data_IF_017505154674
#
_entry.id   IF_017505154674
#
_cell.length_a   1.000
_cell.length_b   1.000
_cell.length_c   1.000
_cell.angle_alpha   90.00
_cell.angle_beta   90.00
_cell.angle_gamma   90.00
#
_symmetry.space_group_name_H-M   'P 1'
#
loop_
_entity.id
_entity.type
_entity.pdbx_description
1 polymer ?
#
# COMPACT_ATOMS: atom_id res chain seq x y z
N UNK A 1 13.82 -68.37 55.21
CA UNK A 1 14.76 -68.01 53.42
C UNK A 1 13.77 -67.29 52.93
N UNK A 2 13.71 -65.83 53.04
CA UNK A 2 12.45 -64.66 52.95
C UNK A 2 12.90 -64.03 51.17
N UNK A 3 12.12 -65.24 50.20
CA UNK A 3 12.21 -64.43 49.02
C UNK A 3 11.25 -63.82 48.56
N UNK A 4 9.98 -63.34 49.55
CA UNK A 4 8.38 -62.20 49.10
C UNK A 4 9.13 -61.02 48.98
N UNK A 5 10.40 -60.88 50.10
CA UNK A 5 10.61 -59.33 50.31
C UNK A 5 11.24 -58.51 49.21
N UNK A 6 11.74 -59.44 48.21
CA UNK A 6 12.18 -58.97 46.76
C UNK A 6 11.72 -58.87 45.62
N UNK A 7 10.81 -59.78 45.93
CA UNK A 7 9.89 -59.14 45.04
C UNK A 7 8.91 -58.14 44.77
N UNK A 8 8.78 -57.84 45.73
CA UNK A 8 7.21 -56.28 45.66
C UNK A 8 7.99 -55.17 44.94
N UNK A 9 9.42 -54.81 44.97
CA UNK A 9 10.21 -53.27 44.45
C UNK A 9 9.87 -53.69 43.02
N UNK A 10 10.31 -55.17 42.53
CA UNK A 10 10.49 -55.24 41.33
C UNK A 10 9.42 -55.14 40.24
N UNK A 11 8.56 -55.66 40.77
CA UNK A 11 6.91 -55.54 40.04
C UNK A 11 6.02 -53.94 40.04
N UNK A 12 6.86 -53.26 41.17
CA UNK A 12 6.41 -52.04 41.81
C UNK A 12 7.16 -51.27 40.49
N UNK A 13 8.72 -51.39 39.64
CA UNK A 13 9.16 -50.73 39.04
C UNK A 13 8.39 -51.06 37.72
N UNK A 14 8.35 -52.34 37.40
CA UNK A 14 7.86 -52.67 36.57
C UNK A 14 6.04 -52.33 36.11
N UNK A 15 5.93 -52.20 37.13
CA UNK A 15 4.18 -51.17 37.01
C UNK A 15 4.42 -49.67 36.36
N UNK A 16 5.52 -49.05 36.97
CA UNK A 16 5.32 -47.85 37.47
C UNK A 16 6.24 -47.21 35.28
N UNK A 17 6.99 -48.60 35.00
CA UNK A 17 7.44 -48.54 33.66
C UNK A 17 6.64 -48.65 32.95
N UNK A 18 5.22 -49.93 32.99
CA UNK A 18 4.35 -50.03 32.37
C UNK A 18 3.46 -49.07 31.74
N UNK A 19 2.86 -47.95 33.37
CA UNK A 19 2.31 -46.81 33.09
C UNK A 19 3.34 -45.53 32.52
N UNK A 20 4.24 -45.29 32.41
CA UNK A 20 5.07 -44.43 31.54
C UNK A 20 5.07 -45.10 30.19
N UNK A 21 5.24 -45.77 29.70
CA UNK A 21 4.75 -46.41 28.48
C UNK A 21 3.40 -46.64 27.96
N UNK A 22 2.47 -46.56 28.57
CA UNK A 22 1.01 -46.10 28.50
C UNK A 22 0.60 -44.85 27.98
N UNK A 23 1.03 -43.87 28.95
CA UNK A 23 1.50 -42.74 28.70
C UNK A 23 1.72 -41.90 27.72
N UNK A 24 2.83 -42.36 27.38
CA UNK A 24 3.57 -42.03 25.93
C UNK A 24 3.22 -42.56 24.95
N UNK A 25 2.63 -43.49 25.09
CA UNK A 25 1.88 -44.32 23.70
C UNK A 25 0.49 -43.42 23.35
N UNK A 26 -0.35 -42.77 24.40
CA UNK A 26 -1.72 -42.17 23.91
C UNK A 26 -1.31 -40.72 23.63
N UNK A 27 -0.02 -40.10 24.09
CA UNK A 27 0.31 -38.81 23.98
C UNK A 27 0.89 -38.73 22.47
N UNK A 28 1.56 -39.67 22.14
CA UNK A 28 2.09 -39.96 20.68
C UNK A 28 0.90 -40.12 19.31
N UNK A 29 -0.13 -41.04 19.86
CA UNK A 29 -0.75 -41.05 18.69
C UNK A 29 -2.16 -40.01 18.47
N UNK A 30 -2.38 -38.87 19.99
CA UNK A 30 -2.87 -37.85 19.75
C UNK A 30 -1.98 -36.83 19.27
N UNK A 31 -0.39 -36.27 19.27
CA UNK A 31 0.03 -35.66 18.79
C UNK A 31 0.23 -36.08 16.93
N UNK A 32 -0.17 -36.92 16.74
CA UNK A 32 -0.17 -37.82 15.14
C UNK A 32 -1.48 -37.11 14.49
N UNK A 33 -2.43 -37.16 15.20
CA UNK A 33 -3.63 -36.63 14.96
C UNK A 33 -3.97 -35.14 14.74
N UNK A 34 -3.33 -34.58 15.66
CA UNK A 34 -3.12 -32.87 15.41
C UNK A 34 -2.38 -32.92 14.55
N UNK A 35 -1.49 -33.25 13.99
CA UNK A 35 -0.24 -32.95 13.04
C UNK A 35 -1.00 -33.21 12.04
N UNK A 36 -1.91 -34.28 11.22
CA UNK A 36 -2.75 -34.46 10.43
C UNK A 36 -3.90 -33.47 10.01
N UNK A 37 -4.15 -32.77 11.32
CA UNK A 37 -5.30 -31.78 10.86
C UNK A 37 -4.29 -30.75 10.52
N UNK A 38 -3.03 -30.20 10.96
CA UNK A 38 -2.86 -29.35 10.54
C UNK A 38 -1.98 -29.15 9.47
N UNK A 39 -1.74 -30.76 8.70
CA UNK A 39 -1.12 -30.96 7.74
C UNK A 39 -2.03 -30.85 6.71
N UNK A 40 -3.29 -31.42 6.67
CA UNK A 40 -4.01 -30.74 5.76
C UNK A 40 -4.86 -30.01 5.44
N UNK A 41 -4.34 -28.90 6.72
CA UNK A 41 -4.86 -27.12 6.56
C UNK A 41 -4.02 -26.85 5.87
N UNK A 42 -3.03 -26.79 6.43
CA UNK A 42 -1.88 -26.17 5.17
C UNK A 42 -1.51 -26.90 4.31
N UNK A 43 -1.58 -27.75 3.58
CA UNK A 43 -1.39 -28.05 2.52
C UNK A 43 -2.84 -27.82 1.84
N UNK A 44 -3.92 -27.31 1.69
CA UNK A 44 -5.22 -26.41 1.40
C UNK A 44 -4.58 -25.27 1.11
N UNK A 45 -3.85 -24.52 1.74
CA UNK A 45 -3.43 -23.22 1.41
C UNK A 45 -2.03 -23.61 0.41
N UNK A 46 -1.32 -24.53 0.17
CA UNK A 46 -0.35 -24.55 -0.31
C UNK A 46 -1.17 -24.97 -2.05
N UNK A 47 -1.93 -25.69 -2.11
CA UNK A 47 -3.03 -25.81 -3.07
C UNK A 47 -3.76 -25.59 -3.17
N UNK A 48 -4.13 -24.17 -3.25
CA UNK A 48 -5.18 -23.32 -3.45
C UNK A 48 -5.85 -23.41 -4.91
N UNK A 49 -7.10 -23.59 -4.56
CA UNK A 49 -8.45 -23.32 -5.54
C UNK A 49 -9.90 -22.36 -5.07
N UNK A 50 -10.18 -22.23 -5.80
CA UNK A 50 -11.54 -21.08 -5.54
C UNK A 50 -12.07 -21.36 -5.09
N UNK A 51 -12.22 -22.71 -3.80
CA UNK A 51 -13.75 -22.72 -2.85
C UNK A 51 -12.73 -22.78 -1.62
N UNK A 52 -11.39 -23.40 -1.70
CA UNK A 52 -10.22 -22.63 -0.14
C UNK A 52 -10.46 -21.87 -0.42
N UNK A 53 -9.74 -20.86 -0.96
CA UNK A 53 -9.76 -19.60 -0.29
C UNK A 53 -10.54 -18.57 0.14
N UNK A 54 -11.74 -18.65 -0.77
CA UNK A 54 -12.89 -18.04 0.62
C UNK A 54 -13.79 -18.67 1.41
N UNK A 55 -12.97 -20.13 1.92
CA UNK A 55 -13.06 -20.14 3.19
C UNK A 55 -12.08 -20.76 4.28
N UNK A 56 -10.90 -19.69 4.31
CA UNK A 56 -9.78 -19.03 4.72
C UNK A 56 -9.18 -18.14 5.29
N UNK A 57 -9.77 -17.25 3.99
CA UNK A 57 -9.17 -15.95 4.46
C UNK A 57 -10.16 -14.89 4.04
N UNK A 58 -11.37 -14.59 5.13
CA UNK A 58 -11.84 -13.31 4.49
C UNK A 58 -11.55 -12.23 3.70
N UNK A 59 -11.76 -12.19 2.96
CA UNK A 59 -11.09 -11.32 1.70
C UNK A 59 -11.87 -9.67 1.99
N UNK A 60 -12.48 -9.43 2.95
CA UNK A 60 -12.82 -8.56 3.64
C UNK A 60 -11.94 -7.66 4.84
N UNK A 61 -11.21 -8.89 5.48
CA UNK A 61 -10.41 -8.52 6.48
C UNK A 61 -8.77 -7.61 5.80
N UNK A 62 -8.67 -7.88 4.67
CA UNK A 62 -7.37 -7.08 4.23
C UNK A 62 -7.96 -5.82 3.90
N UNK A 63 -8.81 -5.32 3.94
CA UNK A 63 -9.48 -3.85 3.27
C UNK A 63 -10.64 -3.87 4.04
N UNK A 64 -10.85 -3.42 4.87
CA UNK A 64 -11.92 -3.02 6.04
C UNK A 64 -12.08 -1.62 5.62
N UNK A 65 -13.34 -1.62 5.48
CA UNK A 65 -13.91 -0.34 5.29
C UNK A 65 -13.69 0.07 3.29
N UNK A 66 -13.43 -1.09 2.87
CA UNK A 66 -13.89 -1.01 1.55
C UNK A 66 -15.11 -1.56 0.80
N UNK A 67 -15.93 -0.56 -0.25
CA UNK A 67 -16.75 -0.38 -0.57
C UNK A 67 -16.82 -1.65 -1.17
N UNK A 68 -18.24 -2.79 -1.75
CA UNK A 68 -18.20 -3.82 -1.51
C UNK A 68 -18.64 -3.88 -3.17
N UNK A 69 -18.47 -4.34 -3.97
CA UNK A 69 -19.05 -4.28 -5.96
C UNK A 69 -19.47 -6.05 -5.98
N UNK A 70 -20.89 -6.13 -6.49
CA UNK A 70 -21.05 -7.90 -6.24
C UNK A 70 -19.90 -7.98 -7.73
N UNK A 71 -19.86 -9.19 -7.91
CA UNK A 71 -18.87 -10.31 -8.63
C UNK A 71 -17.49 -10.57 -8.54
N UNK A 72 -16.78 -10.21 -7.65
CA UNK A 72 -15.22 -9.85 -7.54
C UNK A 72 -14.71 -11.01 -7.29
N UNK A 73 -15.07 -12.77 -7.11
CA UNK A 73 -14.81 -13.74 -7.21
C UNK A 73 -13.56 -13.99 -7.55
N UNK A 74 -13.19 -13.93 -9.07
CA UNK A 74 -11.88 -14.09 -9.96
C UNK A 74 -10.92 -13.20 -9.86
N UNK A 75 -10.99 -11.85 -9.09
CA UNK A 75 -9.84 -10.80 -8.92
C UNK A 75 -9.50 -11.68 -7.41
N UNK A 76 -10.02 -11.83 -6.28
CA UNK A 76 -9.87 -12.39 -5.46
C UNK A 76 -8.88 -13.63 -5.45
N UNK A 77 -9.39 -14.54 -6.22
CA UNK A 77 -8.66 -15.86 -6.26
C UNK A 77 -7.65 -15.54 -6.92
N UNK A 78 -7.70 -14.77 -8.07
CA UNK A 78 -6.13 -14.56 -8.32
C UNK A 78 -4.95 -13.88 -7.93
N UNK A 79 -5.50 -12.99 -7.23
CA UNK A 79 -4.63 -12.81 -5.88
C UNK A 79 -4.29 -13.45 -5.22
N UNK A 80 -5.11 -14.37 -4.20
CA UNK A 80 -4.24 -15.64 -3.51
C UNK A 80 -3.53 -16.10 -3.65
N UNK A 81 -3.89 -17.10 -5.45
CA UNK A 81 -3.41 -17.97 -6.08
C UNK A 81 -1.73 -17.32 -6.14
N UNK A 82 -1.51 -16.07 -6.80
CA UNK A 82 -0.51 -15.55 -7.12
C UNK A 82 0.41 -15.74 -5.45
N UNK A 83 -0.43 -14.71 -4.81
CA UNK A 83 0.41 -14.82 -3.16
C UNK A 83 0.68 -16.58 -2.87
N UNK A 84 -0.03 -17.08 -2.83
CA UNK A 84 0.46 -18.38 -2.04
C UNK A 84 1.69 -19.51 -3.12
N UNK A 85 1.68 -18.61 -4.26
CA UNK A 85 2.66 -19.37 -4.88
C UNK A 85 3.98 -20.28 -4.13
N UNK A 86 4.53 -19.03 -3.46
CA UNK A 86 5.54 -19.35 -2.56
C UNK A 86 5.40 -20.17 -1.49
N UNK A 87 3.96 -20.09 -0.96
CA UNK A 87 3.86 -20.59 0.06
C UNK A 87 3.84 -22.14 0.31
N UNK A 88 5.29 -22.03 1.49
CA UNK A 88 5.38 -23.49 2.22
C UNK A 88 5.53 -23.30 3.67
N UNK A 89 5.17 -24.55 4.42
CA UNK A 89 5.47 -24.56 5.80
C UNK A 89 6.54 -25.86 6.56
N UNK A 90 6.63 -25.53 7.54
CA UNK A 90 7.33 -26.63 8.43
C UNK A 90 6.58 -26.83 9.80
N UNK A 91 6.20 -27.89 9.94
CA UNK A 91 5.52 -27.59 11.56
C UNK A 91 6.88 -28.33 12.29
N UNK A 92 7.18 -27.52 13.39
CA UNK A 92 8.21 -27.60 14.39
C UNK A 92 7.95 -28.35 15.34
N UNK A 93 7.07 -28.26 16.49
CA UNK A 93 6.56 -29.09 17.28
C UNK A 93 5.13 -29.06 17.56
N UNK A 94 4.63 -30.10 18.39
CA UNK A 94 3.20 -30.41 19.00
C UNK A 94 3.11 -30.32 19.80
N UNK A 95 2.34 -30.26 20.60
CA UNK A 95 2.20 -29.98 22.43
C UNK A 95 0.54 -30.36 22.28
N UNK A 96 0.43 -31.48 23.06
CA UNK A 96 -1.11 -31.44 23.40
C UNK A 96 -0.99 -31.84 24.75
N UNK A 97 -2.26 -31.08 25.07
CA UNK A 97 -2.96 -31.06 26.55
C UNK A 97 -4.06 -31.70 27.16
N UNK A 98 -3.94 -32.99 27.44
CA UNK A 98 -4.84 -33.83 27.45
C UNK A 98 -6.14 -33.26 28.50
N UNK A 99 -5.84 -32.74 29.63
CA UNK A 99 -6.52 -32.19 30.72
C UNK A 99 -7.19 -31.12 30.40
N UNK A 100 -6.86 -30.19 29.28
CA UNK A 100 -7.48 -29.21 28.89
C UNK A 100 -8.45 -29.13 27.08
N UNK A 101 -8.27 -30.59 26.88
CA UNK A 101 -8.58 -31.01 25.36
C UNK A 101 -8.12 -30.10 24.30
N UNK A 102 -7.04 -29.38 24.36
CA UNK A 102 -6.11 -28.69 23.61
C UNK A 102 -4.83 -28.98 23.39
N UNK A 103 -4.67 -28.64 21.64
CA UNK A 103 -3.26 -28.45 21.56
C UNK A 103 -2.49 -27.76 20.61
N UNK A 104 -0.95 -26.91 20.46
CA UNK A 104 -0.80 -26.54 19.77
C UNK A 104 0.34 -26.52 19.18
N UNK A 105 0.25 -26.28 17.45
CA UNK A 105 1.51 -26.51 16.61
C UNK A 105 2.55 -25.50 16.63
N UNK A 106 3.55 -25.42 16.51
CA UNK A 106 4.45 -24.50 16.58
C UNK A 106 4.79 -24.70 14.97
N UNK A 107 4.43 -23.98 14.34
CA UNK A 107 4.34 -23.85 12.58
C UNK A 107 5.36 -23.10 11.60
N UNK A 108 6.01 -22.87 11.30
CA UNK A 108 7.52 -21.99 10.55
C UNK A 108 6.84 -21.81 9.09
N UNK A 109 6.03 -20.90 8.61
CA UNK A 109 5.76 -20.37 7.11
C UNK A 109 6.39 -19.97 6.54
N UNK A 110 6.10 -20.02 5.18
CA UNK A 110 7.02 -19.45 4.62
C UNK A 110 6.07 -18.84 3.31
N UNK A 111 6.12 -16.90 3.16
CA UNK A 111 5.28 -16.43 2.13
C UNK A 111 6.16 -15.55 1.69
N UNK A 112 5.67 -15.08 0.45
CA UNK A 112 5.98 -13.60 0.35
C UNK A 112 6.33 -12.76 1.13
N UNK A 113 7.10 -11.59 1.04
CA UNK A 113 7.69 -10.22 1.85
C UNK A 113 6.59 -9.56 1.90
N UNK A 114 5.17 -9.91 2.98
CA UNK A 114 3.95 -9.31 2.95
C UNK A 114 4.40 -7.87 3.08
N UNK A 115 5.66 -7.23 4.09
CA UNK A 115 5.91 -5.98 4.03
C UNK A 115 6.25 -4.86 2.68
N UNK A 116 6.90 -6.18 2.29
CA UNK A 116 7.57 -5.30 0.63
C UNK A 116 6.25 -4.96 -0.26
N UNK A 117 5.33 -6.10 -0.28
CA UNK A 117 3.90 -6.38 -1.29
C UNK A 117 2.87 -4.63 -0.26
N UNK A 118 3.12 -4.74 0.55
CA UNK A 118 1.97 -3.78 1.44
C UNK A 118 2.49 -2.38 1.08
N UNK A 119 3.66 -2.02 1.20
CA UNK A 119 4.35 -0.93 0.42
C UNK A 119 4.44 -0.52 -0.41
N UNK A 120 4.33 -1.09 -1.25
CA UNK A 120 4.29 -1.40 -2.66
C UNK A 120 2.16 -0.74 -3.33
N UNK A 121 1.47 -1.75 -2.38
CA UNK A 121 0.11 -1.77 -2.66
C UNK A 121 0.05 -0.26 -2.10
N UNK A 122 0.47 0.32 -0.63
CA UNK A 122 0.45 1.59 0.00
C UNK A 122 1.02 2.81 -1.49
N UNK A 123 1.67 2.56 -2.41
CA UNK A 123 2.42 3.55 -2.99
C UNK A 123 1.44 3.62 -4.42
N UNK A 124 0.81 2.20 -4.77
CA UNK A 124 0.02 2.42 -6.17
C UNK A 124 -1.29 3.01 -5.64
N UNK A 125 -2.00 2.98 -4.68
CA UNK A 125 -3.33 3.20 -4.18
C UNK A 125 -3.10 4.65 -3.95
N UNK A 126 -2.31 5.47 -3.38
CA UNK A 126 -2.10 6.68 -3.53
C UNK A 126 -1.31 7.27 -5.06
N UNK A 127 -0.60 6.63 -5.91
CA UNK A 127 -0.73 7.15 -7.20
C UNK A 127 -2.11 7.41 -7.87
N UNK A 128 -3.13 5.80 -7.57
CA UNK A 128 -4.30 5.80 -8.23
C UNK A 128 -5.35 7.55 -7.72
N UNK A 129 -5.40 7.59 -6.01
CA UNK A 129 -5.58 8.67 -6.15
C UNK A 129 -5.39 10.45 -6.77
N UNK A 130 -4.05 10.17 -6.52
CA UNK A 130 -3.58 11.65 -7.23
C UNK A 130 -3.99 11.73 -8.60
N UNK A 131 -4.03 10.62 -9.54
CA UNK A 131 -4.27 11.14 -10.98
C UNK A 131 -5.96 11.12 -10.51
N UNK A 132 -6.48 9.74 -10.03
CA UNK A 132 -8.16 10.35 -10.24
C UNK A 132 -8.64 11.87 -9.76
N UNK A 133 -7.76 12.33 -8.17
CA UNK A 133 -7.99 13.72 -8.36
C UNK A 133 -8.18 14.80 -9.61
N UNK A 134 -6.57 14.29 -9.96
CA UNK A 134 -6.55 14.62 -11.00
C UNK A 134 -7.61 14.95 -12.13
N UNK A 135 -8.00 14.04 -12.83
CA UNK A 135 -9.01 13.56 -13.53
C UNK A 135 -10.46 13.90 -13.23
N UNK A 136 -10.64 14.30 -12.19
CA UNK A 136 -12.04 14.35 -11.38
C UNK A 136 -12.79 15.80 -11.69
N UNK A 137 -11.92 17.09 -11.84
CA UNK A 137 -11.97 17.63 -12.25
C UNK A 137 -12.02 18.19 -14.41
N UNK A 138 -12.22 17.13 -14.66
CA UNK A 138 -12.59 16.62 -16.04
C UNK A 138 -13.94 16.09 -16.39
N UNK A 139 -14.76 15.69 -15.08
CA UNK A 139 -16.26 15.24 -15.48
C UNK A 139 -16.08 13.88 -15.29
N UNK A 140 -15.17 12.84 -14.98
CA UNK A 140 -15.04 11.60 -14.70
C UNK A 140 -14.66 11.39 -13.46
N UNK A 141 -15.92 11.03 -12.65
CA UNK A 141 -15.58 11.25 -11.07
C UNK A 141 -16.34 9.75 -11.17
N UNK A 142 -15.34 8.75 -11.06
CA UNK A 142 -15.63 7.54 -10.51
C UNK A 142 -14.27 7.64 -9.14
N UNK A 143 -14.51 7.42 -7.47
CA UNK A 143 -13.87 7.42 -6.71
C UNK A 143 -13.51 5.71 -7.05
N UNK A 144 -12.76 5.15 -7.74
CA UNK A 144 -12.83 3.96 -7.49
C UNK A 144 -11.50 3.43 -6.46
N UNK A 145 -10.68 4.45 -5.83
CA UNK A 145 -10.18 3.90 -4.87
C UNK A 145 -10.13 3.20 -3.72
N UNK A 146 -11.64 3.50 -3.50
CA UNK A 146 -12.18 2.90 -2.67
C UNK A 146 -12.86 1.66 -2.43
N UNK A 147 -12.78 1.23 -3.92
CA UNK A 147 -13.56 -0.42 -4.27
C UNK A 147 -12.40 -1.53 -3.88
N UNK A 148 -13.66 -2.21 -3.06
CA UNK A 148 -12.67 -3.48 -3.01
C UNK A 148 -12.16 -3.97 -4.50
N UNK A 149 -12.71 -4.38 -5.60
CA UNK A 149 -12.22 -4.87 -6.45
C UNK A 149 -10.88 -3.73 -7.21
N UNK A 150 -10.43 -2.44 -6.91
CA UNK A 150 -9.65 -1.62 -7.66
C UNK A 150 -8.50 -2.14 -6.24
N UNK A 151 -8.54 -2.39 -5.40
CA UNK A 151 -7.65 -2.49 -4.01
C UNK A 151 -7.19 -4.33 -4.87
N UNK A 152 -8.47 -5.43 -4.93
CA UNK A 152 -7.46 -6.75 -5.65
C UNK A 152 -6.74 -6.41 -7.12
N UNK A 153 -7.25 -5.31 -8.00
CA UNK A 153 -7.18 -5.57 -9.49
C UNK A 153 -5.45 -4.48 -9.01
N UNK A 154 -4.92 -3.69 -8.01
CA UNK A 154 -3.80 -3.27 -8.04
C UNK A 154 -2.88 -4.68 -6.74
N UNK A 155 -3.24 -5.45 -6.47
CA UNK A 155 -2.89 -6.78 -5.59
C UNK A 155 -2.64 -7.44 -7.02
N UNK A 156 -3.46 -7.53 -7.85
CA UNK A 156 -2.94 -8.76 -8.87
C UNK A 156 -2.14 -8.18 -9.65
N UNK A 157 -1.86 -7.01 -10.22
CA UNK A 157 -0.35 -5.85 -11.18
C UNK A 157 0.55 -5.64 -10.46
N UNK A 158 0.44 -6.09 -9.07
CA UNK A 158 1.82 -5.88 -8.41
C UNK A 158 2.23 -7.66 -7.96
N UNK A 159 1.53 -8.50 -7.93
CA UNK A 159 2.11 -9.92 -7.63
C UNK A 159 2.27 -10.11 -8.90
N UNK A 160 1.64 -9.86 -10.14
CA UNK A 160 2.35 -10.16 -11.83
C UNK A 160 3.54 -9.90 -12.28
N UNK A 161 3.75 -7.95 -11.89
CA UNK A 161 4.67 -7.95 -12.24
C UNK A 161 6.27 -7.15 -11.79
N UNK A 162 5.66 -7.50 -10.03
CA UNK A 162 6.72 -7.54 -9.53
C UNK A 162 7.35 -9.10 -8.72
N UNK A 163 8.61 -9.28 -9.22
CA UNK A 163 9.23 -10.53 -8.07
C UNK A 163 8.67 -9.86 -6.50
N UNK A 164 8.90 -10.65 -5.17
CA UNK A 164 8.49 -10.50 -4.13
C UNK A 164 10.03 -11.42 -3.26
N UNK A 165 10.65 -11.72 -2.57
CA UNK A 165 11.53 -12.20 -1.95
C UNK A 165 10.39 -13.25 -0.87
N UNK A 166 11.08 -14.37 -0.31
CA UNK A 166 10.29 -15.02 0.75
C UNK A 166 10.57 -14.39 2.09
N UNK A 167 9.66 -14.33 2.70
CA UNK A 167 10.10 -14.17 3.84
C UNK A 167 9.54 -15.63 5.23
N UNK A 168 10.41 -15.50 6.45
CA UNK A 168 9.47 -16.64 7.06
C UNK A 168 8.91 -16.07 8.33
N UNK A 169 8.14 -16.65 8.82
CA UNK A 169 7.05 -16.38 10.22
C UNK A 169 6.94 -17.26 11.00
N UNK A 170 6.80 -16.95 12.34
CA UNK A 170 7.00 -18.30 13.05
C UNK A 170 5.53 -18.14 13.67
N UNK A 171 4.28 -19.28 13.44
CA UNK A 171 2.90 -19.42 13.88
C UNK A 171 2.75 -20.58 14.54
N UNK A 172 1.47 -20.01 15.17
CA UNK A 172 1.41 -20.67 16.48
C UNK A 172 -0.36 -21.29 16.35
N UNK A 173 -0.29 -22.67 15.81
CA UNK A 173 -1.97 -22.97 15.95
C UNK A 173 -2.34 -23.53 17.11
N UNK A 174 -3.53 -23.07 17.18
CA UNK A 174 -4.04 -23.64 18.44
C UNK A 174 -5.52 -24.50 17.58
N UNK A 175 -5.18 -25.69 18.45
CA UNK A 175 -6.44 -27.01 18.41
C UNK A 175 -7.57 -27.15 19.43
N UNK A 176 -8.58 -27.78 19.10
CA UNK A 176 -9.13 -28.15 20.05
C UNK A 176 -10.45 -29.27 20.06
N UNK A 177 -10.48 -30.59 21.03
CA UNK A 177 -10.82 -31.45 20.52
C UNK A 177 -12.39 -31.60 21.21
N UNK A 178 -13.01 -30.95 20.33
CA UNK A 178 -14.42 -31.77 20.09
C UNK A 178 -15.51 -32.55 20.06
N UNK A 179 -14.34 -33.94 19.81
CA UNK A 179 -14.70 -35.31 19.85
C UNK A 179 -15.26 -36.03 21.67
N UNK A 180 -14.99 -37.27 21.60
CA UNK A 180 -15.06 -37.64 22.54
C UNK A 180 -14.04 -38.30 22.78
N UNK A 181 -13.58 -38.99 24.28
CA UNK A 181 -11.98 -39.64 24.30
C UNK A 181 -11.59 -40.85 24.10
N UNK A 182 -12.88 -41.78 23.19
CA UNK A 182 -12.52 -42.89 22.12
C UNK A 182 -12.39 -42.27 20.81
N UNK A 183 -13.26 -41.26 20.65
CA UNK A 183 -13.51 -40.72 19.20
C UNK A 183 -12.83 -39.17 18.95
N UNK A 184 -11.82 -38.97 19.24
CA UNK A 184 -10.68 -37.35 18.90
C UNK A 184 -11.28 -36.95 17.74
N UNK A 185 -11.64 -35.37 17.17
CA UNK A 185 -11.64 -34.59 16.42
C UNK A 185 -11.24 -33.62 16.74
N UNK A 186 -10.12 -33.07 16.39
CA UNK A 186 -9.01 -31.83 16.40
C UNK A 186 -9.80 -31.22 15.32
N UNK A 187 -10.11 -29.63 15.91
CA UNK A 187 -10.56 -28.78 15.27
C UNK A 187 -9.32 -27.38 15.49
N UNK A 188 -9.31 -26.83 14.15
CA UNK A 188 -7.78 -25.41 14.39
C UNK A 188 -9.12 -24.33 15.16
N UNK A 189 -8.62 -23.60 16.07
CA UNK A 189 -9.54 -22.29 16.49
C UNK A 189 -8.71 -21.05 15.95
N UNK A 190 -9.94 -20.87 14.94
CA UNK A 190 -9.71 -19.23 13.65
C UNK A 190 -9.23 -18.07 14.90
N UNK A 191 -8.41 -17.63 14.66
CA UNK A 191 -8.43 -16.67 15.75
C UNK A 191 -7.76 -15.42 14.10
N UNK A 192 -7.58 -14.15 14.54
CA UNK A 192 -7.10 -13.29 13.71
C UNK A 192 -6.03 -12.91 13.05
N UNK A 193 -5.11 -13.32 14.77
CA UNK A 193 -4.18 -13.49 14.73
C UNK A 193 -3.32 -14.43 13.79
N UNK A 194 -4.42 -15.78 13.94
CA UNK A 194 -3.76 -16.84 13.08
C UNK A 194 -3.86 -16.36 11.33
N UNK A 195 -4.99 -15.76 10.93
CA UNK A 195 -5.66 -15.42 9.98
C UNK A 195 -3.95 -14.53 9.14
N UNK A 196 -3.76 -13.61 10.06
CA UNK A 196 -2.83 -12.88 9.51
C UNK A 196 -1.40 -13.24 9.34
N UNK A 197 -0.78 -14.14 10.46
CA UNK A 197 0.34 -15.03 10.26
C UNK A 197 0.36 -15.85 9.03
N UNK A 198 -0.96 -16.35 8.33
CA UNK A 198 -1.22 -17.18 7.20
C UNK A 198 -0.94 -16.78 6.33
N UNK A 199 -0.90 -15.14 6.25
CA UNK A 199 -0.81 -14.08 5.35
C UNK A 199 0.39 -13.50 5.51
N UNK A 200 1.16 -14.11 5.99
CA UNK A 200 3.08 -13.62 6.43
C UNK A 200 2.60 -12.14 7.07
N UNK A 201 1.96 -11.72 7.40
CA UNK A 201 1.68 -10.53 8.38
C UNK A 201 0.80 -8.97 7.42
N UNK A 202 0.13 -9.69 6.54
CA UNK A 202 -0.32 -8.54 5.21
C UNK A 202 -1.24 -8.01 6.12
N UNK A 203 -2.10 -8.87 6.72
CA UNK A 203 -3.43 -7.80 7.04
C UNK A 203 -2.55 -6.71 8.40
N UNK A 204 -1.74 -7.02 9.23
CA UNK A 204 -1.18 -6.18 9.84
C UNK A 204 -0.45 -4.75 8.67
N UNK A 205 0.46 -5.35 7.97
CA UNK A 205 1.12 -4.46 7.16
C UNK A 205 0.47 -3.20 6.53
N UNK A 206 -0.71 -4.33 5.77
CA UNK A 206 -1.78 -2.90 4.67
C UNK A 206 -2.10 -2.43 6.09
N UNK A 207 -2.65 -2.36 7.50
CA UNK A 207 -3.11 -1.35 8.12
C UNK A 207 -2.07 -0.67 9.07
N UNK A 208 -0.81 -0.83 8.73
CA UNK A 208 0.08 0.29 9.29
C UNK A 208 0.22 1.49 8.90
N UNK A 209 0.30 2.60 9.54
CA UNK A 209 -0.28 3.83 9.23
C UNK A 209 1.27 4.78 8.68
N UNK A 210 2.39 3.47 8.82
CA UNK A 210 3.45 4.20 8.76
C UNK A 210 4.19 3.68 7.56
N UNK A 211 3.57 2.52 6.81
CA UNK A 211 3.59 1.52 6.00
C UNK A 211 5.30 2.21 4.77
N UNK A 212 4.44 3.27 4.40
CA UNK A 212 5.14 4.40 3.78
C UNK A 212 5.60 5.30 4.79
N UNK A 213 6.96 5.83 4.39
CA UNK A 213 7.64 6.85 5.50
C UNK A 213 6.98 7.89 4.76
N UNK A 214 7.67 9.49 5.29
CA UNK A 214 6.90 10.60 5.09
C UNK A 214 7.47 10.91 3.70
N UNK A 215 8.89 10.59 3.89
CA UNK A 215 9.98 10.62 2.50
C UNK A 215 9.30 9.74 1.30
N UNK A 216 9.10 8.63 1.57
CA UNK A 216 8.54 7.37 0.55
C UNK A 216 7.24 8.08 0.00
N UNK A 217 6.17 9.02 0.72
CA UNK A 217 4.84 9.22 0.79
C UNK A 217 5.09 10.65 -0.15
N UNK A 218 6.25 11.51 -0.05
CA UNK A 218 6.17 12.88 -0.77
C UNK A 218 6.70 12.53 -1.85
N UNK A 219 7.46 11.13 -1.92
CA UNK A 219 7.93 10.64 -3.80
C UNK A 219 7.00 10.37 -4.20
N UNK A 220 6.46 9.35 -3.71
CA UNK A 220 4.92 8.62 -4.99
C UNK A 220 4.50 10.25 -5.00
N UNK A 221 4.08 11.52 -4.44
CA UNK A 221 3.44 12.38 -4.50
C UNK A 221 4.16 13.19 -5.84
N UNK A 222 5.56 13.35 -5.41
CA UNK A 222 5.89 13.98 -6.78
C UNK A 222 6.09 13.66 -7.79
N UNK A 223 6.43 11.82 -8.01
CA UNK A 223 6.71 11.78 -9.00
C UNK A 223 5.81 11.25 -9.83
N UNK A 224 4.40 10.62 -9.36
CA UNK A 224 2.97 11.10 -9.81
C UNK A 224 3.11 12.34 -10.96
N UNK A 225 3.03 13.38 -9.57
CA UNK A 225 2.99 14.87 -10.49
C UNK A 225 3.84 15.01 -11.95
N UNK A 226 5.25 14.32 -11.62
CA UNK A 226 6.33 14.46 -12.93
C UNK A 226 5.63 14.07 -13.70
N UNK A 227 4.47 12.57 -14.05
CA UNK A 227 4.10 11.81 -14.75
C UNK A 227 2.94 11.82 -15.28
N UNK A 228 2.16 13.16 -14.55
CA UNK A 228 0.48 13.32 -15.30
C UNK A 228 1.20 14.33 -16.81
N UNK A 229 -0.05 13.94 -17.52
CA UNK A 229 -0.02 14.84 -18.87
C UNK A 229 -0.44 16.06 -18.39
N UNK A 230 -0.20 17.34 -19.66
CA UNK A 230 -0.77 18.17 -19.80
C UNK A 230 -1.90 18.95 -18.84
N UNK A 231 -2.91 17.53 -19.22
CA UNK A 231 -4.26 18.32 -19.24
C UNK A 231 -4.70 17.98 -17.53
N UNK A 232 -4.11 16.63 -17.45
CA UNK A 232 -3.94 16.05 -15.79
C UNK A 232 -3.77 17.09 -15.18
N UNK A 233 -2.23 17.42 -15.23
CA UNK A 233 -1.55 19.04 -14.34
C UNK A 233 -2.37 19.49 -14.44
N UNK A 234 -3.01 20.38 -15.34
CA UNK A 234 -3.79 21.89 -15.50
C UNK A 234 -4.85 21.08 -14.68
N UNK A 235 -5.42 20.38 -14.61
CA UNK A 235 -6.62 19.93 -13.66
C UNK A 235 -6.11 19.84 -12.19
N UNK A 236 -5.20 19.18 -12.48
CA UNK A 236 -4.65 18.95 -10.48
C UNK A 236 -4.52 20.39 -9.91
N UNK A 237 -3.81 21.26 -10.53
CA UNK A 237 -3.35 22.74 -9.91
C UNK A 237 -4.37 23.48 -10.09
N UNK A 238 -5.99 22.91 -10.66
CA UNK A 238 -6.99 23.77 -10.57
C UNK A 238 -7.00 24.91 -11.65
N UNK A 239 -5.75 25.07 -13.00
CA UNK A 239 -5.71 26.34 -13.87
C UNK A 239 -6.93 25.78 -14.96
N UNK A 240 -7.94 24.89 -14.69
CA UNK A 240 -8.94 24.24 -15.63
C UNK A 240 -9.57 25.61 -15.69
N UNK A 241 -10.11 26.01 -14.81
CA UNK A 241 -11.55 26.48 -14.10
C UNK A 241 -10.74 28.62 -14.47
N UNK A 242 -9.59 28.43 -14.72
CA UNK A 242 -8.37 29.70 -15.39
C UNK A 242 -8.69 29.89 -16.89
N UNK A 243 -8.73 28.24 -17.56
CA UNK A 243 -8.24 28.26 -19.30
C UNK A 243 -9.79 28.07 -19.82
N UNK A 244 -10.95 28.40 -18.73
CA UNK A 244 -12.29 27.66 -19.17
C UNK A 244 -12.84 29.14 -19.46
N UNK A 245 -12.10 30.07 -19.76
CA UNK A 245 -12.17 32.07 -20.21
C UNK A 245 -12.84 31.91 -21.21
N UNK A 246 -13.74 32.78 -22.05
CA UNK A 246 -14.57 33.62 -23.15
C UNK A 246 -13.26 34.18 -23.85
N UNK A 247 -11.69 34.63 -23.06
CA UNK A 247 -10.49 35.29 -23.33
C UNK A 247 -9.62 34.04 -24.03
N UNK A 248 -9.50 33.53 -25.39
CA UNK A 248 -8.24 32.84 -25.50
C UNK A 248 -7.17 33.18 -25.35
N UNK A 249 -6.83 34.52 -25.35
CA UNK A 249 -5.40 35.01 -25.19
C UNK A 249 -4.65 34.35 -23.40
N UNK A 250 -5.74 34.26 -22.55
CA UNK A 250 -5.43 34.18 -21.08
C UNK A 250 -5.39 32.71 -21.28
N UNK A 251 -6.05 31.82 -22.09
CA UNK A 251 -6.09 30.14 -21.92
C UNK A 251 -5.22 30.08 -22.33
N UNK A 252 -4.52 30.63 -23.61
CA UNK A 252 -3.01 30.46 -24.13
C UNK A 252 -1.84 30.68 -23.05
N UNK A 253 -1.99 31.68 -22.55
CA UNK A 253 -1.03 31.65 -21.26
C UNK A 253 -1.24 30.91 -20.39
N UNK A 254 -2.14 30.18 -19.63
CA UNK A 254 -2.65 29.28 -18.77
C UNK A 254 -1.66 27.89 -19.03
N UNK A 255 -1.81 27.51 -20.61
CA UNK A 255 -1.71 26.41 -21.22
C UNK A 255 0.16 26.41 -20.97
N UNK A 256 0.62 27.61 -21.52
CA UNK A 256 2.07 27.82 -21.77
C UNK A 256 2.75 27.89 -20.57
N UNK A 257 1.72 28.24 -18.98
CA UNK A 257 2.51 27.76 -18.01
C UNK A 257 2.20 26.91 -16.82
N UNK A 258 1.54 25.75 -17.70
CA UNK A 258 0.96 24.51 -17.19
C UNK A 258 2.41 23.64 -18.19
N UNK A 259 2.90 24.00 -19.85
CA UNK A 259 3.75 23.24 -20.08
C UNK A 259 5.10 23.62 -19.62
N UNK A 260 5.64 24.76 -18.73
CA UNK A 260 6.73 25.29 -18.59
C UNK A 260 6.95 24.51 -17.18
N UNK A 261 5.93 24.42 -16.54
CA UNK A 261 5.67 23.48 -15.14
C UNK A 261 6.48 21.93 -15.63
N UNK A 262 5.61 21.45 -16.60
CA UNK A 262 5.92 20.13 -16.87
C UNK A 262 6.56 19.77 -16.85
N UNK A 263 7.24 20.95 -18.20
CA UNK A 263 8.73 20.64 -18.89
C UNK A 263 9.96 21.03 -18.25
N UNK A 264 10.24 21.92 -17.09
CA UNK A 264 10.91 21.80 -15.83
C UNK A 264 11.04 21.81 -14.84
N UNK A 265 10.01 20.35 -14.16
CA UNK A 265 9.53 20.13 -13.31
C UNK A 265 10.74 18.96 -12.77
N UNK A 266 11.75 18.93 -11.55
CA UNK A 266 11.84 18.01 -11.14
C UNK A 266 12.55 18.22 -9.63
N UNK A 267 13.13 17.25 -8.63
CA UNK A 267 12.89 17.37 -7.65
C UNK A 267 14.33 16.18 -6.90
N UNK A 268 14.71 17.06 -6.02
CA UNK A 268 15.75 15.75 -5.38
C UNK A 268 15.39 16.03 -3.39
N UNK A 269 14.70 14.93 -2.97
CA UNK A 269 14.76 14.85 -1.54
C UNK A 269 16.30 15.03 -0.78
N UNK A 270 16.04 16.39 0.28
CA UNK A 270 17.42 16.47 0.88
C UNK A 270 17.85 15.35 2.30
N UNK A 271 16.62 15.63 3.27
CA UNK A 271 16.30 15.57 4.64
C UNK A 271 14.60 15.28 4.43
N UNK A 272 14.71 14.15 6.10
CA UNK A 272 12.88 14.18 6.17
C UNK A 272 13.32 14.15 7.85
N UNK A 273 12.58 14.69 8.85
CA UNK A 273 12.51 14.83 9.85
C UNK A 273 11.09 14.75 10.49
N UNK A 274 11.04 13.70 11.54
CA UNK A 274 9.59 12.72 12.00
C UNK A 274 9.66 14.03 13.20
N UNK A 275 8.40 13.89 13.81
CA UNK A 275 8.22 14.56 15.44
C UNK A 275 6.76 14.20 15.66
N UNK A 276 6.36 13.07 16.03
CA UNK A 276 5.31 12.06 16.68
C UNK A 276 4.56 12.39 15.26
N UNK A 277 3.30 12.68 15.22
CA UNK A 277 2.01 12.78 13.84
C UNK A 277 2.53 13.53 12.85
N UNK A 278 4.02 14.34 13.24
CA UNK A 278 3.97 15.47 12.23
C UNK A 278 5.27 15.11 11.36
N UNK A 279 5.74 15.11 10.30
CA UNK A 279 6.78 15.15 9.82
C UNK A 279 7.01 16.61 8.77
N UNK A 280 8.67 16.69 8.45
CA UNK A 280 8.82 17.63 7.35
C UNK A 280 10.25 17.09 6.63
N UNK A 281 9.62 16.93 5.17
CA UNK A 281 10.33 16.83 4.36
C UNK A 281 10.90 18.28 3.34
N UNK A 282 12.23 18.46 3.63
CA UNK A 282 13.00 19.48 2.76
C UNK A 282 13.12 18.78 1.30
N UNK A 283 13.06 19.45 0.36
CA UNK A 283 13.11 19.30 -0.99
C UNK A 283 13.52 20.33 -1.90
N UNK A 284 14.26 19.89 -2.42
CA UNK A 284 15.15 21.22 -3.71
C UNK A 284 13.87 20.51 -4.69
N UNK A 285 13.41 21.92 -5.01
CA UNK A 285 12.39 21.89 -6.27
C UNK A 285 13.37 22.33 -7.44
N UNK A 286 13.57 21.89 -8.61
CA UNK A 286 13.58 23.00 -9.69
C UNK A 286 12.65 22.83 -10.63
N UNK A 287 12.39 24.49 -11.20
CA UNK A 287 11.08 24.76 -11.94
C UNK A 287 11.65 25.71 -12.92
N UNK A 288 10.35 26.27 -13.79
CA UNK A 288 10.92 27.46 -14.35
C UNK A 288 11.49 28.71 -13.80
N UNK A 289 12.24 29.61 -14.74
CA UNK A 289 12.50 30.75 -13.57
C UNK A 289 11.32 31.75 -14.02
N UNK A 290 10.49 32.39 -12.82
CA UNK A 290 9.84 33.06 -13.33
C UNK A 290 10.01 34.71 -13.54
N UNK A 291 11.50 35.19 -12.73
CA UNK A 291 12.09 36.37 -13.50
C UNK A 291 12.70 36.63 -14.06
N UNK A 292 13.47 35.56 -14.66
CA UNK A 292 13.35 35.13 -16.22
C UNK A 292 12.77 35.54 -16.94
N UNK A 293 11.07 35.24 -16.99
CA UNK A 293 10.03 35.15 -17.84
C UNK A 293 9.80 36.95 -17.99
N UNK A 294 9.43 37.26 -16.39
CA UNK A 294 8.95 38.61 -16.45
C UNK A 294 9.91 39.66 -17.15
N UNK A 295 11.24 39.21 -16.16
CA UNK A 295 12.35 40.62 -17.36
C UNK A 295 12.10 40.24 -19.15
N UNK A 296 12.41 39.02 -19.45
CA UNK A 296 11.66 39.12 -20.76
C UNK A 296 10.60 39.68 -21.28
N UNK A 297 10.19 39.44 -20.47
CA UNK A 297 8.17 40.14 -20.90
C UNK A 297 8.45 41.74 -20.84
N UNK A 298 9.45 42.32 -19.95
CA UNK A 298 9.83 43.90 -19.61
C UNK A 298 10.34 43.78 -20.59
N UNK A 299 11.06 43.88 -20.50
CA UNK A 299 12.09 44.78 -22.20
C UNK A 299 11.75 44.43 -23.54
N UNK A 300 10.58 43.51 -23.74
CA UNK A 300 9.65 43.33 -25.18
C UNK A 300 8.49 44.30 -25.07
N UNK A 301 8.04 44.67 -23.70
CA UNK A 301 7.02 45.31 -23.86
C UNK A 301 7.39 47.09 -23.70
N UNK A 302 8.79 47.26 -22.97
CA UNK A 302 9.16 48.20 -23.20
C UNK A 302 9.43 48.72 -25.04
N UNK A 303 10.21 47.79 -25.51
CA UNK A 303 10.70 47.92 -26.88
C UNK A 303 9.22 48.68 -27.65
N UNK A 304 8.26 47.43 -27.50
CA UNK A 304 6.88 47.57 -27.94
C UNK A 304 6.37 49.36 -27.76
N UNK A 305 6.96 49.62 -26.52
CA UNK A 305 5.63 50.89 -26.53
C UNK A 305 6.85 52.03 -26.50
N UNK A 306 7.68 52.05 -26.90
CA UNK A 306 8.58 53.00 -27.42
C UNK A 306 8.83 53.09 -29.43
N UNK A 307 8.20 51.81 -29.45
CA UNK A 307 7.47 52.15 -31.25
C UNK A 307 7.28 53.18 -31.42
N UNK A 308 6.68 53.08 -32.69
CA UNK A 308 5.96 53.83 -34.17
C UNK A 308 4.65 52.73 -33.64
N UNK A 309 4.80 51.70 -33.69
CA UNK A 309 3.43 50.54 -33.82
C UNK A 309 2.44 51.31 -32.30
N UNK A 310 3.22 51.18 -31.24
CA UNK A 310 2.63 51.33 -29.97
C UNK A 310 2.04 52.99 -29.88
N UNK A 311 1.95 54.48 -31.09
CA UNK A 311 1.61 55.16 -30.82
C UNK A 311 0.32 55.37 -31.64
N UNK A 312 0.07 54.33 -32.59
CA UNK A 312 -0.63 53.87 -34.16
C UNK A 312 -1.95 53.50 -33.61
N UNK A 313 -1.24 52.18 -32.59
CA UNK A 313 -2.55 51.67 -31.72
C UNK A 313 -3.47 52.00 -30.47
N UNK A 314 -4.11 52.11 -30.33
CA UNK A 314 -5.22 52.08 -29.55
C UNK A 314 -5.48 51.64 -28.45
N UNK A 315 -5.87 51.83 -26.74
CA UNK A 315 -5.56 50.89 -25.73
C UNK A 315 -6.12 49.57 -25.98
N UNK A 316 -6.64 49.18 -26.67
CA UNK A 316 -7.54 47.71 -27.41
C UNK A 316 -6.11 46.48 -27.63
N UNK A 317 -5.71 47.69 -28.23
CA UNK A 317 -4.70 46.75 -29.42
C UNK A 317 -3.16 46.56 -29.03
N UNK A 318 -2.55 47.75 -27.87
CA UNK A 318 -1.85 47.59 -26.98
C UNK A 318 -1.83 46.61 -25.68
N UNK A 319 -3.18 46.46 -25.20
CA UNK A 319 -3.26 45.73 -24.29
C UNK A 319 -3.15 44.19 -25.05
N UNK A 320 -3.79 43.56 -26.05
CA UNK A 320 -3.69 42.53 -26.83
C UNK A 320 -2.30 41.96 -27.39
N UNK A 321 -1.26 43.09 -27.20
CA UNK A 321 0.26 43.18 -27.90
C UNK A 321 0.70 42.92 -26.32
N UNK A 322 0.32 43.38 -25.40
CA UNK A 322 1.00 42.61 -24.07
C UNK A 322 0.22 41.56 -23.55
N UNK A 323 0.03 41.04 -24.02
CA UNK A 323 -0.49 39.15 -24.05
C UNK A 323 0.12 38.62 -24.62
N UNK A 324 0.50 39.02 -26.57
CA UNK A 324 1.25 38.03 -27.16
C UNK A 324 2.60 38.21 -26.59
N UNK A 325 3.26 39.37 -25.99
CA UNK A 325 4.47 39.52 -25.57
C UNK A 325 4.52 38.47 -24.60
N UNK A 326 3.59 38.21 -23.27
CA UNK A 326 3.81 37.93 -22.30
C UNK A 326 3.70 36.56 -22.71
N UNK A 327 2.50 35.80 -23.37
CA UNK A 327 2.96 34.81 -23.82
C UNK A 327 4.11 34.12 -24.50
N UNK A 328 4.68 34.90 -25.24
CA UNK A 328 6.37 34.87 -25.86
C UNK A 328 6.99 34.40 -25.19
N UNK A 329 6.98 35.26 -24.15
CA UNK A 329 8.41 35.22 -22.75
C UNK A 329 8.13 34.14 -22.18
N UNK A 330 6.98 33.58 -21.79
CA UNK A 330 6.36 32.74 -21.24
C UNK A 330 6.80 31.04 -22.17
N UNK A 331 6.11 31.29 -23.33
CA UNK A 331 6.39 29.93 -24.47
C UNK A 331 8.29 29.56 -24.90
N UNK A 332 8.83 30.41 -24.65
CA UNK A 332 10.59 30.52 -25.26
C UNK A 332 11.39 30.97 -23.83
N UNK A 333 10.56 30.84 -22.79
CA UNK A 333 11.52 30.44 -21.61
C UNK A 333 12.55 28.91 -21.87
N UNK A 334 13.63 29.59 -20.75
CA UNK A 334 14.53 28.41 -20.98
C UNK A 334 15.27 27.89 -19.93
N UNK A 335 15.24 29.26 -19.04
CA UNK A 335 15.61 29.39 -17.56
C UNK A 335 15.09 28.44 -16.87
N UNK A 336 15.32 27.94 -15.80
CA UNK A 336 14.72 27.31 -14.38
C UNK A 336 15.73 27.94 -13.51
N UNK A 337 15.06 27.69 -12.53
CA UNK A 337 15.29 27.77 -10.82
C UNK A 337 15.45 27.10 -10.23
N UNK A 338 16.08 27.18 -8.93
CA UNK A 338 16.32 25.67 -7.72
C UNK A 338 15.95 26.33 -6.58
N UNK A 339 14.72 25.64 -5.49
CA UNK A 339 14.59 25.90 -4.76
C UNK A 339 14.71 24.80 -3.49
N UNK A 340 14.65 25.31 -2.43
CA UNK A 340 14.67 24.51 -1.25
C UNK A 340 13.20 24.86 -0.66
N UNK A 341 12.10 23.56 -0.75
CA UNK A 341 10.81 23.62 -0.46
C UNK A 341 10.78 22.50 1.02
N UNK A 342 10.29 23.09 2.36
CA UNK A 342 9.61 22.73 3.02
C UNK A 342 8.43 21.92 3.20
N UNK A 343 7.93 20.33 2.45
CA UNK A 343 6.67 19.86 2.75
C UNK A 343 6.63 19.32 4.08
N UNK A 344 5.40 19.64 5.01
CA UNK A 344 4.85 19.11 5.81
C UNK A 344 3.78 17.95 5.66
N UNK A 345 4.20 16.63 6.14
CA UNK A 345 3.13 15.75 6.26
C UNK A 345 2.52 15.44 8.30
N UNK A 346 1.31 14.74 7.60
CA UNK A 346 0.43 14.77 9.04
C UNK A 346 0.38 13.46 8.99
N UNK A 347 0.54 12.10 9.98
CA UNK A 347 -0.22 11.32 10.46
C UNK A 347 -1.51 11.27 10.63
N UNK A 348 -2.21 10.94 10.12
CA UNK A 348 -3.73 10.70 10.53
C UNK A 348 -4.35 9.30 11.42
N UNK A 349 -3.39 8.64 11.86
CA UNK A 349 -3.61 7.08 12.02
C UNK A 349 -3.87 6.24 10.93
N UNK A 350 -3.88 6.79 9.93
CA UNK A 350 -4.07 5.62 8.42
C UNK A 350 -2.97 5.56 7.74
N UNK A 351 -2.14 7.14 7.66
CA UNK A 351 -1.11 7.09 6.46
C UNK A 351 -0.70 8.49 6.75
N UNK A 352 0.27 8.71 6.33
CA UNK A 352 1.01 10.27 5.84
C UNK A 352 0.41 10.93 4.72
N UNK A 353 -0.33 12.06 5.01
CA UNK A 353 -0.58 13.18 4.20
C UNK A 353 0.33 14.22 4.22
N UNK A 354 0.49 14.92 2.87
CA UNK A 354 0.85 15.96 2.72
C UNK A 354 0.06 17.24 3.14
N UNK A 355 0.38 18.04 4.11
CA UNK A 355 -0.36 19.35 4.62
C UNK A 355 -0.16 20.21 4.05
N UNK A 356 -1.86 20.79 3.07
CA UNK A 356 -1.30 22.14 2.62
C UNK A 356 -1.99 23.39 3.56
N UNK A 357 -1.07 24.00 3.38
CA UNK A 357 -1.44 25.44 4.07
C UNK A 357 -2.33 26.01 3.42
N UNK A 358 -3.73 25.62 2.80
CA UNK A 358 -5.16 26.64 2.31
C UNK A 358 -5.81 25.89 1.23
N UNK A 359 -5.56 25.10 1.01
CA UNK A 359 -6.41 23.82 -0.03
C UNK A 359 -5.90 22.53 0.31
N UNK A 360 -6.56 21.76 0.81
CA UNK A 360 -6.69 20.18 1.04
C UNK A 360 -6.35 19.30 -0.59
N UNK A 361 -4.85 19.53 -0.55
CA UNK A 361 -4.02 18.65 -1.81
C UNK A 361 -4.75 17.07 -1.24
N UNK A 362 -5.54 16.38 -1.42
CA UNK A 362 -6.10 15.06 -0.37
C UNK A 362 -6.93 14.58 0.24
N UNK A 363 -8.17 15.47 0.39
CA UNK A 363 -9.01 15.31 0.79
C UNK A 363 -10.16 14.75 -0.12
N UNK A 364 -9.45 13.67 -0.87
CA UNK A 364 -10.88 13.37 -2.14
C UNK A 364 -10.81 11.96 -1.36
#
# INVERSE_FOLDING_TARGET
MNISKRLVPIFCILLVLFAVSIANGCSRKNESNVKDVVKNELDQLKNLNSETTQKYIPYKELFPGATENTGLSDEINEAFSLFFQKFDYKILDISVDPADNSATASVKLTTINSQALARDFAAELLRTRITEAAQAQTGNTKDSSKSLEAHYLILNQLLNNNEYDSAETNCTIQLVNTGSSKNEKWEIQRTSFLENDLVGGLITDLADPDILSPEDTLTVYLDTLEKLDLKEMSSYLGVVNIMNTSDSAKNSIAEALVEQIHNNFSYVIKSSSENGYNATVTTEITTFDSDAILSDYQSKLDEYLASADAVIDGSQKRYEKSLEILLDSISNNTATTVNDVDFVLINDGVSWKLQDEGNTLGDA
#
